data_IF_840109315076
#
_entry.id   IF_840109315076
#
_cell.length_a   1.000
_cell.length_b   1.000
_cell.length_c   1.000
_cell.angle_alpha   90.00
_cell.angle_beta   90.00
_cell.angle_gamma   90.00
#
_symmetry.space_group_name_H-M   'P 1'
#
loop_
_entity.id
_entity.type
_entity.pdbx_description
1 polymer ?
#
# COMPACT_ATOMS: atom_id res chain seq x y z
N UNK A 1 -19.36 13.85 22.13
CA UNK A 1 -20.16 13.70 21.18
C UNK A 1 -19.25 12.08 21.25
N UNK A 2 -19.80 10.94 20.94
CA UNK A 2 -18.73 9.57 19.98
C UNK A 2 -18.67 9.98 18.75
N UNK A 3 -16.96 10.28 18.89
CA UNK A 3 -16.69 10.01 17.58
C UNK A 3 -17.09 8.84 16.59
N UNK A 4 -17.60 9.49 15.68
CA UNK A 4 -17.89 8.39 14.32
C UNK A 4 -16.62 7.03 14.66
N UNK A 5 -17.11 6.13 14.64
CA UNK A 5 -16.21 4.71 15.07
C UNK A 5 -16.28 4.77 13.88
N UNK A 6 -14.73 4.58 13.01
CA UNK A 6 -14.18 4.91 12.40
C UNK A 6 -14.07 3.12 11.68
N UNK A 7 -15.02 2.33 11.38
CA UNK A 7 -15.25 0.65 11.31
C UNK A 7 -13.93 0.90 10.27
N UNK A 8 -13.30 -0.27 9.66
CA UNK A 8 -12.44 -0.71 8.04
C UNK A 8 -13.39 -0.33 7.10
N UNK A 9 -14.51 -1.05 7.38
CA UNK A 9 -15.75 -0.64 6.29
C UNK A 9 -16.43 0.52 6.21
N UNK A 10 -16.39 1.28 6.73
CA UNK A 10 -16.24 3.00 6.32
C UNK A 10 -15.26 3.30 5.72
N UNK A 11 -14.18 3.17 6.59
CA UNK A 11 -12.94 3.86 6.13
C UNK A 11 -12.96 3.39 4.42
N UNK A 12 -13.05 2.14 4.34
CA UNK A 12 -12.93 1.75 3.00
C UNK A 12 -14.43 2.66 1.88
N UNK A 13 -15.32 2.58 2.17
CA UNK A 13 -16.21 3.77 1.67
C UNK A 13 -15.89 4.47 1.46
N UNK A 14 -15.37 5.72 2.74
CA UNK A 14 -15.60 7.06 2.32
C UNK A 14 -14.25 6.95 1.19
N UNK A 15 -13.22 6.66 1.33
CA UNK A 15 -12.13 6.43 0.16
C UNK A 15 -13.18 6.56 -0.97
N UNK A 16 -13.72 5.40 -1.73
CA UNK A 16 -14.45 5.21 -2.56
C UNK A 16 -15.19 6.27 -2.81
N UNK A 17 -16.01 6.62 -2.18
CA UNK A 17 -17.07 8.00 -2.40
C UNK A 17 -16.46 9.16 -2.18
N UNK A 18 -15.10 9.67 -2.03
CA UNK A 18 -13.93 10.44 -2.32
C UNK A 18 -13.23 10.38 -3.67
N UNK A 19 -13.17 9.74 -3.78
CA UNK A 19 -12.28 9.70 -5.50
C UNK A 19 -13.65 9.47 -6.68
N UNK A 20 -15.19 9.05 -5.87
CA UNK A 20 -16.13 8.85 -6.69
C UNK A 20 -16.63 10.66 -7.09
N UNK A 21 -16.19 11.30 -5.84
CA UNK A 21 -16.71 12.35 -5.86
C UNK A 21 -15.63 13.29 -6.73
N UNK A 22 -14.59 13.10 -7.03
CA UNK A 22 -13.49 13.61 -7.88
C UNK A 22 -13.63 13.10 -9.55
N UNK A 23 -14.72 12.07 -9.81
CA UNK A 23 -15.34 11.70 -10.77
C UNK A 23 -14.61 10.57 -11.04
N UNK A 24 -14.07 9.56 -10.22
CA UNK A 24 -13.41 8.37 -10.49
C UNK A 24 -14.34 7.16 -10.74
N UNK A 25 -14.60 6.55 -11.91
CA UNK A 25 -14.98 5.63 -12.29
C UNK A 25 -14.63 4.44 -10.70
N UNK A 26 -15.88 3.60 -10.04
CA UNK A 26 -15.77 2.40 -9.33
C UNK A 26 -15.13 1.34 -10.22
N UNK A 27 -14.07 0.60 -10.12
CA UNK A 27 -13.93 -0.83 -10.94
C UNK A 27 -13.76 -1.44 -9.78
N UNK A 28 -14.51 -2.97 -9.56
CA UNK A 28 -14.02 -3.76 -8.58
C UNK A 28 -12.80 -4.63 -8.68
N UNK A 29 -12.40 -4.72 -7.79
CA UNK A 29 -10.82 -5.58 -7.02
C UNK A 29 -11.05 -6.85 -8.20
N UNK A 30 -9.70 -7.03 -9.12
CA UNK A 30 -9.41 -8.21 -10.10
C UNK A 30 -9.01 -9.41 -8.39
N UNK A 31 -9.15 -10.47 -9.44
CA UNK A 31 -8.80 -11.73 -8.64
C UNK A 31 -7.19 -11.58 -8.40
N UNK A 32 -7.28 -12.33 -7.55
CA UNK A 32 -5.49 -12.70 -6.82
C UNK A 32 -4.84 -13.64 -7.51
N UNK A 33 -5.50 -14.24 -9.05
CA UNK A 33 -5.04 -15.01 -10.14
C UNK A 33 -4.69 -13.68 -11.44
N UNK A 34 -3.65 -13.07 -11.49
CA UNK A 34 -3.59 -11.77 -12.84
C UNK A 34 -4.03 -12.99 -14.16
N UNK A 35 -5.07 -12.69 -14.58
CA UNK A 35 -5.32 -13.15 -16.22
C UNK A 35 -4.79 -12.84 -17.02
N UNK A 36 -3.83 -13.26 -17.84
CA UNK A 36 -3.57 -13.11 -18.79
C UNK A 36 -1.41 -12.44 -18.73
N UNK A 37 -1.50 -12.15 -17.38
CA UNK A 37 0.26 -12.34 -17.37
C UNK A 37 0.99 -13.03 -16.59
N UNK A 38 2.02 -13.91 -17.96
CA UNK A 38 2.86 -14.57 -16.77
C UNK A 38 3.68 -14.56 -16.34
N UNK A 39 4.17 -13.47 -15.81
CA UNK A 39 5.28 -12.39 -15.28
C UNK A 39 5.08 -12.50 -13.53
N UNK A 40 3.61 -12.58 -13.54
CA UNK A 40 3.04 -11.95 -11.95
C UNK A 40 2.11 -13.53 -11.18
N UNK A 41 2.85 -13.98 -10.61
CA UNK A 41 2.60 -15.46 -9.36
C UNK A 41 0.85 -14.61 -8.87
N UNK A 42 0.97 -13.75 -8.69
CA UNK A 42 -0.28 -13.07 -7.59
C UNK A 42 -0.37 -11.66 -8.38
N UNK A 43 -1.81 -10.74 -8.02
CA UNK A 43 -1.52 -9.72 -7.94
C UNK A 43 -1.10 -8.97 -6.64
N UNK A 44 -0.46 -8.26 -7.00
CA UNK A 44 0.44 -7.79 -5.92
C UNK A 44 0.33 -6.02 -5.43
N UNK A 45 -0.91 -5.42 -6.15
CA UNK A 45 -0.98 -4.14 -6.62
C UNK A 45 -2.79 -3.82 -7.32
N UNK A 46 -2.80 -2.69 -7.00
CA UNK A 46 -4.09 -2.49 -8.08
C UNK A 46 -3.89 -1.88 -9.40
N UNK A 47 -2.69 -1.35 -9.60
CA UNK A 47 -2.31 -1.37 -10.99
C UNK A 47 -2.30 -2.45 -12.10
N UNK A 48 -2.37 -3.61 -11.15
CA UNK A 48 -2.03 -5.09 -12.00
C UNK A 48 -3.24 -4.71 -13.27
N UNK A 49 -4.05 -5.16 -12.82
CA UNK A 49 -5.37 -4.95 -13.46
C UNK A 49 -5.65 -3.67 -14.62
N UNK A 50 -4.68 -2.81 -14.63
CA UNK A 50 -4.68 -1.97 -15.67
C UNK A 50 -3.54 -1.36 -16.31
N UNK A 51 -2.29 -2.67 -16.46
CA UNK A 51 -1.04 -2.67 -17.22
C UNK A 51 -1.07 -2.28 -18.34
N UNK A 52 -2.26 -2.68 -18.96
CA UNK A 52 -2.46 -2.56 -20.99
C UNK A 52 -2.66 -1.04 -20.94
N UNK A 53 -3.64 -0.50 -19.70
CA UNK A 53 -3.74 1.12 -20.33
C UNK A 53 -3.09 1.52 -20.15
N UNK A 54 -1.84 1.67 -19.09
CA UNK A 54 -0.23 1.76 -18.78
C UNK A 54 0.26 1.98 -20.46
N UNK A 55 0.25 0.98 -20.87
CA UNK A 55 1.27 1.08 -22.03
C UNK A 55 0.24 1.47 -23.16
N UNK A 56 -0.89 1.74 -23.48
CA UNK A 56 -1.86 2.41 -24.23
C UNK A 56 -2.29 0.62 -25.37
N UNK A 57 -2.31 -0.18 -24.95
CA UNK A 57 -2.39 -1.43 -25.84
C UNK A 57 -3.95 -1.33 -24.96
N UNK A 58 -4.61 -1.17 -24.00
CA UNK A 58 -5.94 -0.77 -23.49
C UNK A 58 -6.80 -0.26 -23.85
N UNK A 59 -7.76 0.30 -23.87
CA UNK A 59 -8.67 1.19 -23.73
C UNK A 59 -9.98 1.04 -22.85
N UNK A 60 -10.01 2.51 -21.69
CA UNK A 60 -11.50 1.79 -21.13
C UNK A 60 -11.96 3.31 -21.65
N UNK A 61 -13.49 2.75 -20.95
CA UNK A 61 -14.52 3.57 -21.28
C UNK A 61 -14.58 5.37 -19.99
N UNK A 62 -13.83 4.70 -19.18
CA UNK A 62 -13.12 5.75 -18.59
C UNK A 62 -11.80 6.11 -18.44
N UNK A 63 -11.73 7.20 -17.84
CA UNK A 63 -10.13 7.58 -17.76
C UNK A 63 -9.76 8.12 -16.30
N UNK A 64 -10.47 7.45 -15.32
CA UNK A 64 -10.20 7.74 -13.70
C UNK A 64 -10.50 6.52 -13.22
N UNK A 65 -10.23 5.83 -12.23
CA UNK A 65 -10.78 4.52 -11.45
C UNK A 65 -10.06 4.60 -10.30
N UNK A 66 -11.43 4.45 -9.25
CA UNK A 66 -11.01 3.95 -8.01
C UNK A 66 -11.14 2.42 -7.39
N UNK A 67 -10.59 2.22 -6.40
CA UNK A 67 -10.70 0.92 -6.06
C UNK A 67 -10.14 0.32 -4.50
N UNK A 68 -10.89 -0.67 -3.80
CA UNK A 68 -9.86 -1.73 -2.86
C UNK A 68 -9.47 -2.87 -3.49
N UNK A 69 -8.20 -2.79 -4.17
CA UNK A 69 -7.79 -3.98 -4.64
C UNK A 69 -7.65 -5.08 -3.25
N UNK A 70 -7.72 -6.48 -3.81
CA UNK A 70 -7.30 -7.77 -2.86
C UNK A 70 -5.77 -7.96 -3.60
N UNK A 71 -4.82 -7.84 -2.86
CA UNK A 71 -3.40 -8.17 -2.86
C UNK A 71 -2.49 -9.26 -2.47
N UNK A 72 -2.06 -9.61 -2.91
CA UNK A 72 -0.67 -10.90 -2.18
C UNK A 72 0.39 -10.68 -2.44
N UNK A 73 1.19 -10.71 -1.28
CA UNK A 73 3.06 -10.43 -1.60
C UNK A 73 3.38 -11.54 -0.75
N UNK A 74 3.80 -12.72 -0.93
CA UNK A 74 3.83 -13.95 -1.05
C UNK A 74 5.24 -14.92 -1.67
N UNK A 75 5.83 -13.72 -2.60
CA UNK A 75 6.78 -14.86 -3.68
C UNK A 75 6.73 -13.27 -4.80
N UNK A 76 8.82 -13.60 -5.26
CA UNK A 76 8.95 -12.55 -6.45
C UNK A 76 9.68 -11.42 -6.05
N UNK A 77 9.18 -9.87 -6.82
CA UNK A 77 10.05 -8.29 -5.96
C UNK A 77 9.24 -8.10 -4.93
N UNK A 78 8.31 -8.21 -4.77
CA UNK A 78 7.38 -7.84 -3.39
C UNK A 78 7.08 -8.91 -2.72
N UNK A 79 7.86 -9.49 -1.86
CA UNK A 79 7.42 -10.54 -0.55
C UNK A 79 7.66 -10.36 0.44
N UNK A 80 6.50 -10.33 1.53
CA UNK A 80 6.75 -9.80 2.86
C UNK A 80 6.14 -11.06 3.96
N UNK A 81 6.38 -12.60 3.13
CA UNK A 81 5.61 -13.47 3.58
C UNK A 81 7.08 -13.91 5.07
N UNK A 82 7.91 -13.24 5.13
CA UNK A 82 9.20 -13.69 6.63
C UNK A 82 8.78 -12.69 7.69
N UNK A 83 8.13 -11.40 7.19
CA UNK A 83 7.92 -10.44 8.49
C UNK A 83 6.34 -10.99 8.98
N UNK A 84 5.46 -11.39 8.04
CA UNK A 84 4.11 -11.51 8.97
C UNK A 84 4.29 -12.15 9.99
N UNK A 85 3.55 -11.38 11.45
CA UNK A 85 3.38 -11.86 12.42
C UNK A 85 4.93 -11.35 13.14
N UNK A 86 5.67 -11.04 12.51
CA UNK A 86 6.93 -10.65 13.62
C UNK A 86 6.85 -8.78 13.51
N UNK A 87 5.58 -8.74 12.91
CA UNK A 87 5.44 -6.91 12.83
C UNK A 87 3.96 -6.70 12.68
N UNK A 88 3.76 -5.26 12.86
CA UNK A 88 2.35 -4.49 12.99
C UNK A 88 1.85 -4.59 12.15
N UNK A 89 2.59 -4.35 11.13
CA UNK A 89 1.93 -3.40 9.37
C UNK A 89 2.09 -4.94 8.40
N UNK A 90 3.02 -5.77 8.23
CA UNK A 90 2.86 -6.57 7.35
C UNK A 90 2.46 -7.95 7.38
N UNK A 91 1.22 -7.90 6.01
CA UNK A 91 0.40 -8.92 5.66
C UNK A 91 0.57 -10.00 4.34
N UNK A 92 0.68 -11.29 4.65
CA UNK A 92 0.46 -11.98 2.74
C UNK A 92 -0.37 -11.54 2.04
N UNK A 93 -1.68 -11.23 2.73
CA UNK A 93 -2.76 -10.96 1.89
C UNK A 93 -3.30 -9.60 2.25
N UNK A 94 -3.80 -8.55 2.18
CA UNK A 94 -4.05 -7.26 2.13
C UNK A 94 -5.14 -6.49 0.97
N UNK A 95 -5.34 -5.43 1.44
CA UNK A 95 -5.97 -4.90 0.22
C UNK A 95 -5.77 -3.37 -0.04
N UNK A 96 -5.36 -3.37 -0.88
CA UNK A 96 -4.77 -1.57 -1.55
C UNK A 96 -5.66 -0.40 -2.09
N UNK A 97 -6.09 0.40 -1.21
CA UNK A 97 -6.95 1.49 -1.67
C UNK A 97 -6.05 2.06 -2.75
N UNK A 98 -6.63 2.34 -3.83
CA UNK A 98 -6.04 2.67 -5.36
C UNK A 98 -6.70 4.05 -6.10
N UNK A 99 -6.54 4.66 -6.34
CA UNK A 99 -7.00 5.53 -7.57
C UNK A 99 -5.95 5.89 -8.71
N UNK A 100 -6.21 6.07 -9.79
CA UNK A 100 -6.03 6.11 -11.25
C UNK A 100 -6.33 7.26 -11.75
N UNK A 101 -4.86 8.26 -12.84
CA UNK A 101 -5.51 8.88 -13.91
C UNK A 101 -4.70 7.92 -15.10
N UNK A 102 -5.84 7.97 -16.09
CA UNK A 102 -5.26 6.85 -17.39
C UNK A 102 -5.52 8.27 -18.79
N UNK A 103 -4.38 8.95 -18.44
CA UNK A 103 -3.71 9.97 -19.50
C UNK A 103 -4.72 11.71 -19.23
N UNK A 104 -5.31 11.85 -17.92
CA UNK A 104 -6.17 12.79 -17.73
C UNK A 104 -5.37 13.99 -16.34
N UNK A 105 -5.20 13.45 -15.48
CA UNK A 105 -4.96 14.67 -14.44
C UNK A 105 -3.23 13.61 -14.22
N UNK A 106 -2.60 14.61 -13.38
CA UNK A 106 -1.07 13.94 -13.43
C UNK A 106 -0.70 14.66 -11.63
N UNK A 107 0.13 14.99 -11.27
CA UNK A 107 0.59 15.13 -10.07
C UNK A 107 0.21 15.98 -9.39
N UNK A 108 -0.25 17.06 -9.71
CA UNK A 108 -1.16 18.31 -9.06
C UNK A 108 -2.44 17.73 -8.03
N UNK A 109 -3.08 17.29 -8.99
CA UNK A 109 -4.61 16.72 -8.29
C UNK A 109 -4.32 15.64 -7.82
N UNK A 110 -3.10 14.36 -7.74
CA UNK A 110 -2.96 13.31 -7.52
C UNK A 110 -2.16 13.82 -5.93
N UNK A 111 -1.61 14.09 -5.43
CA UNK A 111 -0.40 14.79 -4.26
C UNK A 111 -2.24 15.92 -3.92
N UNK A 112 -2.77 17.20 -4.12
CA UNK A 112 -3.71 17.23 -3.84
C UNK A 112 -5.00 16.68 -3.06
N UNK A 113 -5.42 15.80 -4.02
CA UNK A 113 -6.53 14.95 -3.36
C UNK A 113 -6.11 13.42 -2.06
N UNK A 114 -4.84 13.57 -2.31
CA UNK A 114 -4.26 12.82 -1.21
C UNK A 114 -4.26 12.75 -0.24
N UNK A 115 -3.71 14.56 -0.13
CA UNK A 115 -3.33 15.66 0.38
C UNK A 115 -4.98 15.99 1.47
N UNK A 116 -5.82 16.30 0.78
CA UNK A 116 -7.07 16.37 1.20
C UNK A 116 -7.74 15.27 1.79
N UNK A 117 -7.78 13.62 1.56
CA UNK A 117 -8.49 12.69 2.11
C UNK A 117 -7.61 13.04 3.11
N UNK A 118 -6.44 13.08 3.36
CA UNK A 118 -5.65 12.20 4.79
C UNK A 118 -6.26 13.49 5.92
N UNK A 119 -6.32 14.94 5.20
CA UNK A 119 -5.98 15.76 6.18
C UNK A 119 -7.28 16.60 6.48
N UNK A 120 -8.51 16.71 5.63
CA UNK A 120 -9.41 17.53 5.58
C UNK A 120 -10.81 16.09 5.93
N UNK A 121 -10.56 15.22 5.39
CA UNK A 121 -11.66 14.63 5.77
C UNK A 121 -11.33 13.39 6.76
N UNK A 122 -10.19 12.62 6.49
CA UNK A 122 -9.98 12.01 7.99
C UNK A 122 -9.11 12.55 9.04
N UNK A 123 -8.82 13.53 9.02
CA UNK A 123 -8.39 15.35 10.06
C UNK A 123 -7.04 14.35 10.61
N UNK A 124 -6.39 13.74 9.54
CA UNK A 124 -4.43 13.51 10.49
C UNK A 124 -4.20 14.81 10.46
N UNK A 125 -2.96 14.77 11.65
CA UNK A 125 -2.87 15.70 12.40
C UNK A 125 -1.35 16.33 10.85
N UNK A 126 -1.38 17.24 10.27
CA UNK A 126 -0.57 17.77 8.87
C UNK A 126 0.54 17.70 9.61
N UNK A 127 0.88 18.05 10.70
CA UNK A 127 2.37 18.22 11.38
C UNK A 127 3.21 16.64 11.43
N UNK A 128 2.03 15.51 11.66
CA UNK A 128 2.96 14.74 11.50
C UNK A 128 2.72 13.87 9.98
N UNK A 129 2.58 14.23 8.86
CA UNK A 129 2.62 14.08 7.64
C UNK A 129 4.13 14.26 7.35
N UNK A 130 4.49 13.42 6.43
CA UNK A 130 5.71 13.39 5.81
C UNK A 130 5.22 13.10 4.35
N UNK A 131 6.03 13.97 3.43
CA UNK A 131 6.25 13.88 1.83
C UNK A 131 7.66 13.56 1.24
N UNK A 132 7.84 12.34 0.40
CA UNK A 132 8.80 11.45 -0.49
C UNK A 132 8.58 11.94 -1.75
N UNK A 133 10.11 12.49 -2.24
CA UNK A 133 9.80 12.65 -3.45
C UNK A 133 11.00 12.05 -4.39
N UNK A 134 11.34 11.97 -5.86
CA UNK A 134 12.07 11.08 -6.22
C UNK A 134 13.33 11.87 -6.61
N UNK A 135 14.87 11.40 -6.02
CA UNK A 135 16.04 11.48 -6.57
C UNK A 135 16.89 10.93 -7.09
N UNK A 136 17.33 10.98 -8.24
CA UNK A 136 18.24 9.60 -9.08
C UNK A 136 19.44 9.43 -8.64
N UNK A 137 19.93 8.75 -8.10
CA UNK A 137 21.20 8.73 -7.44
C UNK A 137 22.05 8.37 -8.73
N UNK A 138 21.90 7.59 -9.83
CA UNK A 138 22.32 7.39 -11.00
C UNK A 138 22.24 8.99 -11.97
N UNK A 139 21.64 9.86 -11.84
CA UNK A 139 21.52 11.21 -12.41
C UNK A 139 20.98 10.76 -14.17
N UNK A 140 20.34 9.60 -14.31
CA UNK A 140 19.69 9.36 -15.48
C UNK A 140 18.15 9.90 -15.71
N UNK A 141 17.43 9.72 -14.31
CA UNK A 141 16.24 10.65 -14.81
C UNK A 141 16.49 11.77 -13.81
N UNK A 142 15.51 12.86 -14.37
CA UNK A 142 15.33 14.09 -13.71
C UNK A 142 14.74 13.81 -12.09
N UNK A 143 15.28 14.62 -11.10
CA UNK A 143 14.73 14.73 -9.67
C UNK A 143 13.60 15.42 -10.08
N UNK A 144 12.54 15.03 -9.33
CA UNK A 144 11.25 15.31 -9.53
C UNK A 144 10.92 16.38 -8.33
N UNK A 145 11.34 17.70 -9.15
CA UNK A 145 11.03 18.59 -8.50
C UNK A 145 9.78 19.42 -8.12
N UNK A 146 9.15 18.98 -9.47
CA UNK A 146 7.57 19.41 -9.97
C UNK A 146 6.91 18.68 -8.49
N UNK A 147 6.57 17.38 -8.44
CA UNK A 147 6.28 17.24 -6.88
C UNK A 147 6.68 17.35 -5.71
N UNK A 148 7.57 17.87 -5.62
CA UNK A 148 8.23 18.79 -4.22
C UNK A 148 7.56 19.79 -4.09
N UNK A 149 7.06 20.71 -5.53
CA UNK A 149 7.24 22.16 -5.42
C UNK A 149 5.45 21.96 -4.96
N UNK A 150 4.40 20.83 -5.83
CA UNK A 150 3.37 20.55 -5.51
C UNK A 150 3.10 20.46 -4.17
N UNK A 151 4.02 19.48 -3.76
CA UNK A 151 4.02 19.33 -2.04
C UNK A 151 4.01 19.91 -0.97
N UNK A 152 4.79 21.61 -1.52
CA UNK A 152 4.81 22.49 -0.33
C UNK A 152 4.12 23.42 -0.77
N UNK A 153 2.98 23.15 -1.68
CA UNK A 153 2.41 24.16 -1.80
C UNK A 153 1.07 23.76 -0.99
N UNK A 154 0.86 22.71 -0.34
CA UNK A 154 -0.16 22.02 0.60
C UNK A 154 -0.34 22.61 1.55
N UNK A 155 -1.76 22.97 2.04
CA UNK A 155 -1.98 23.63 2.92
C UNK A 155 -1.66 23.31 4.17
N UNK A 156 -1.07 23.46 4.80
CA UNK A 156 -0.29 23.12 6.74
C UNK A 156 0.54 22.34 6.41
N UNK A 157 1.60 21.96 5.51
CA UNK A 157 2.47 21.13 5.41
C UNK A 157 3.54 22.04 6.10
N UNK A 158 4.42 21.17 6.39
CA UNK A 158 6.06 22.14 6.86
C UNK A 158 6.54 21.47 5.61
N UNK A 159 7.25 22.77 4.89
CA UNK A 159 8.38 22.28 4.19
C UNK A 159 9.55 21.77 4.13
N UNK A 160 9.54 21.21 5.58
CA UNK A 160 11.13 20.12 5.68
C UNK A 160 10.73 19.16 5.92
N UNK A 161 8.94 18.78 5.60
CA UNK A 161 8.94 17.47 5.89
C UNK A 161 8.78 16.94 4.30
N UNK A 162 8.61 17.48 3.32
CA UNK A 162 9.26 17.47 1.87
C UNK A 162 10.64 16.78 1.71
N UNK A 163 11.08 15.37 2.11
CA UNK A 163 12.10 14.99 1.31
C UNK A 163 12.08 14.24 0.38
N UNK A 164 13.75 14.17 -0.36
CA UNK A 164 13.92 13.19 -1.73
C UNK A 164 14.79 12.07 -1.08
N UNK A 165 14.19 10.74 -1.69
CA UNK A 165 14.84 9.21 -1.76
C UNK A 165 15.29 8.97 -3.23
N UNK A 166 16.34 8.29 -3.00
CA UNK A 166 16.83 7.52 -4.25
C UNK A 166 15.72 6.42 -4.88
N UNK A 167 16.24 5.44 -5.83
CA UNK A 167 15.65 4.54 -6.52
C UNK A 167 14.83 3.27 -5.89
N UNK A 168 15.78 3.39 -4.67
CA UNK A 168 14.84 2.01 -3.83
C UNK A 168 13.48 2.66 -3.45
N UNK A 169 13.46 3.66 -2.77
CA UNK A 169 12.11 4.23 -2.00
C UNK A 169 10.62 4.91 -3.10
N UNK A 170 11.82 5.75 -4.06
CA UNK A 170 10.95 6.97 -4.39
C UNK A 170 11.06 6.26 -6.54
N UNK A 171 11.31 5.21 -6.40
CA UNK A 171 11.10 4.66 -7.97
C UNK A 171 10.24 3.70 -8.03
N UNK A 172 8.87 3.44 -8.41
CA UNK A 172 8.25 2.42 -8.17
C UNK A 172 7.79 1.81 -9.54
N UNK A 173 8.02 0.45 -9.22
CA UNK A 173 8.08 -0.66 -10.40
C UNK A 173 7.15 -1.93 -9.77
N UNK A 174 6.13 -2.30 -10.69
CA UNK A 174 5.10 -3.40 -10.32
C UNK A 174 6.06 -4.67 -10.44
N UNK A 175 7.26 -5.10 -11.48
CA UNK A 175 7.83 -6.33 -11.82
C UNK A 175 9.57 -5.74 -12.28
N UNK A 176 10.26 -6.85 -13.38
CA UNK A 176 11.39 -6.72 -13.73
C UNK A 176 11.25 -5.96 -15.08
N UNK A 177 9.51 -6.07 -15.27
CA UNK A 177 9.47 -5.25 -17.13
C UNK A 177 7.75 -4.59 -16.82
N UNK A 178 7.30 -3.44 -17.52
CA UNK A 178 6.36 -2.90 -17.46
C UNK A 178 6.31 -1.65 -16.94
N UNK A 179 5.01 -1.28 -17.01
CA UNK A 179 4.31 0.51 -16.08
C UNK A 179 5.38 0.42 -15.12
N UNK A 180 6.57 1.92 -14.95
CA UNK A 180 6.81 2.60 -14.21
C UNK A 180 7.03 3.93 -13.95
N UNK A 181 7.74 4.33 -12.75
CA UNK A 181 7.80 5.85 -12.81
C UNK A 181 8.55 6.24 -11.56
N UNK A 182 9.03 7.42 -11.45
CA UNK A 182 8.99 7.85 -9.82
C UNK A 182 8.08 8.04 -8.75
N UNK A 183 7.82 8.12 -8.24
CA UNK A 183 6.37 7.98 -7.19
C UNK A 183 7.06 8.99 -5.76
N UNK A 184 5.97 9.34 -5.04
CA UNK A 184 6.28 10.21 -4.14
C UNK A 184 5.05 9.13 -2.94
N UNK A 185 5.88 9.03 -1.85
CA UNK A 185 4.88 8.33 -0.50
C UNK A 185 4.72 9.16 0.58
N UNK A 186 3.42 9.22 1.07
CA UNK A 186 3.13 9.70 2.52
C UNK A 186 3.11 9.36 3.61
N UNK A 187 4.15 9.51 4.37
CA UNK A 187 4.50 8.85 5.68
C UNK A 187 3.58 9.46 6.76
N UNK A 188 3.15 8.66 8.11
CA UNK A 188 2.96 9.16 9.10
C UNK A 188 4.41 9.43 10.26
N UNK A 189 4.51 9.88 10.73
CA UNK A 189 5.01 10.09 12.43
C UNK A 189 4.54 9.81 13.33
N UNK A 190 4.60 8.45 13.79
CA UNK A 190 3.51 7.88 15.24
C UNK A 190 3.70 8.63 16.08
N UNK A 191 5.08 8.97 16.52
CA UNK A 191 5.71 9.15 17.92
C UNK A 191 6.62 8.25 18.09
N UNK A 192 7.51 9.24 19.70
CA UNK A 192 8.59 8.32 19.67
C UNK A 192 8.53 6.85 20.27
N UNK A 193 7.28 6.87 20.88
CA UNK A 193 6.46 5.31 21.16
C UNK A 193 6.48 4.21 20.58
N UNK A 194 6.31 4.62 18.91
CA UNK A 194 7.14 3.74 18.33
C UNK A 194 8.10 3.43 17.91
N UNK A 195 8.84 3.92 18.25
CA UNK A 195 10.63 3.71 17.48
C UNK A 195 11.16 2.41 18.33
N UNK A 196 10.97 1.45 17.85
CA UNK A 196 11.75 -0.08 18.48
C UNK A 196 13.44 -0.09 18.21
N UNK A 197 13.94 1.22 18.19
CA UNK A 197 15.47 1.48 18.40
C UNK A 197 15.58 2.37 18.98
N UNK A 198 15.06 2.62 20.16
CA UNK A 198 15.00 4.12 21.01
C UNK A 198 15.84 4.04 21.81
N UNK A 199 16.17 2.66 22.21
CA UNK A 199 17.02 2.72 23.35
C UNK A 199 18.49 1.52 22.70
N UNK A 200 18.62 2.05 21.62
CA UNK A 200 20.22 1.91 20.89
C UNK A 200 20.94 2.97 20.34
N UNK A 201 22.03 2.99 21.41
CA UNK A 201 22.93 3.93 20.81
C UNK A 201 23.35 4.44 19.61
N UNK A 202 22.85 6.34 19.49
CA UNK A 202 23.43 6.67 18.47
C UNK A 202 22.33 6.54 17.05
N UNK A 203 21.21 5.51 17.62
CA UNK A 203 19.92 5.79 16.50
C UNK A 203 19.14 6.67 16.38
N UNK A 204 19.22 7.29 15.22
CA UNK A 204 18.33 8.45 14.63
C UNK A 204 16.89 7.98 13.98
N UNK A 205 16.18 8.49 14.26
CA UNK A 205 14.62 8.28 13.83
C UNK A 205 14.32 8.81 12.87
N UNK A 206 14.19 8.40 11.23
CA UNK A 206 13.79 9.39 10.34
C UNK A 206 12.68 8.65 9.15
N UNK A 207 12.58 9.51 8.30
CA UNK A 207 11.22 8.44 6.97
C UNK A 207 12.37 7.40 6.46
N UNK A 208 11.59 6.48 5.73
CA UNK A 208 12.99 5.42 5.47
C UNK A 208 13.72 4.84 5.79
N UNK A 209 13.87 5.26 7.41
CA UNK A 209 14.95 4.84 8.34
C UNK A 209 14.39 3.43 8.95
N UNK A 210 15.63 2.74 9.81
CA UNK A 210 15.29 1.18 9.86
C UNK A 210 14.48 1.13 11.40
N UNK A 211 14.05 1.90 11.76
CA UNK A 211 12.90 2.17 12.96
C UNK A 211 11.53 1.84 12.86
N UNK A 212 10.43 1.91 13.29
CA UNK A 212 9.19 1.08 13.49
C UNK A 212 8.09 2.55 12.82
N UNK A 213 8.89 4.41 13.75
CA UNK A 213 7.98 5.55 13.91
C UNK A 213 7.53 5.50 12.88
N UNK A 214 7.90 5.85 11.62
CA UNK A 214 7.56 6.34 10.42
C UNK A 214 7.20 5.55 9.22
N UNK A 215 5.81 5.33 9.30
CA UNK A 215 5.04 4.91 8.82
C UNK A 215 4.50 5.05 7.30
N UNK A 216 4.47 4.42 6.43
CA UNK A 216 4.32 4.75 4.68
C UNK A 216 2.77 4.35 4.87
N UNK A 217 1.98 5.21 4.82
CA UNK A 217 0.52 5.12 4.29
C UNK A 217 -0.06 5.47 3.03
N UNK A 218 0.48 6.19 1.86
CA UNK A 218 0.23 6.16 0.58
C UNK A 218 1.53 6.24 0.01
N UNK A 219 1.14 5.31 -1.63
CA UNK A 219 2.67 5.93 -2.32
C UNK A 219 1.77 6.51 -3.77
N UNK A 220 2.31 7.03 -4.17
CA UNK A 220 1.70 8.41 -5.37
C UNK A 220 2.95 7.85 -6.83
N UNK A 221 2.55 6.91 -7.28
CA UNK A 221 3.23 6.31 -8.54
C UNK A 221 2.84 7.46 -9.68
N UNK A 222 3.97 8.63 -10.17
CA UNK A 222 3.65 8.77 -11.32
C UNK A 222 4.37 7.99 -12.41
N UNK A 223 3.43 7.49 -13.21
CA UNK A 223 3.63 6.29 -14.28
C UNK A 223 4.31 7.24 -15.67
N UNK A 224 5.31 6.79 -15.62
CA UNK A 224 5.41 7.97 -16.50
C UNK A 224 6.44 7.02 -17.78
N UNK A 225 7.32 5.87 -17.88
CA UNK A 225 7.84 4.85 -18.45
C UNK A 225 7.30 3.60 -18.33
N UNK A 226 7.98 2.78 -19.52
CA UNK A 226 7.74 1.45 -19.60
C UNK A 226 9.26 0.86 -19.41
N UNK A 227 9.61 -0.01 -18.11
CA UNK A 227 10.72 -0.91 -18.25
C UNK A 227 10.91 -2.12 -19.39
N UNK A 228 12.00 -2.11 -19.93
CA UNK A 228 12.49 -3.25 -20.95
C UNK A 228 13.45 -4.22 -20.08
N UNK A 229 14.03 -3.85 -19.64
CA UNK A 229 14.95 -4.37 -18.99
C UNK A 229 15.59 -3.68 -17.39
N UNK A 230 16.53 -4.34 -17.45
CA UNK A 230 16.95 -3.78 -15.88
C UNK A 230 17.96 -2.62 -16.16
N UNK A 231 17.95 -2.28 -17.45
CA UNK A 231 18.95 -0.67 -17.99
C UNK A 231 17.84 -0.33 -18.80
N UNK A 232 16.98 -0.73 -19.41
CA UNK A 232 16.02 0.27 -20.28
C UNK A 232 15.08 0.80 -20.12
N UNK A 233 14.41 2.10 -20.35
CA UNK A 233 13.12 2.39 -20.12
C UNK A 233 13.00 3.27 -21.26
N UNK A 234 11.69 2.95 -21.52
CA UNK A 234 11.43 3.80 -22.74
C UNK A 234 10.22 4.52 -21.69
N UNK A 235 9.74 5.99 -22.31
CA UNK A 235 8.94 6.99 -22.39
C UNK A 235 7.58 6.61 -22.45
N UNK A 236 6.88 6.52 -21.59
CA UNK A 236 5.54 6.04 -22.34
C UNK A 236 4.44 7.34 -22.74
N UNK A 237 3.23 7.12 -24.16
CA UNK A 237 3.08 8.41 -25.06
C UNK A 237 2.38 9.30 -23.92
N UNK A 238 1.88 8.55 -23.02
CA UNK A 238 1.19 9.82 -21.79
C UNK A 238 1.68 9.30 -20.66
N UNK A 239 1.56 10.45 -19.83
CA UNK A 239 1.53 10.37 -18.47
C UNK A 239 0.39 10.03 -17.86
N UNK A 240 0.72 8.85 -16.55
CA UNK A 240 -0.58 8.48 -15.48
C UNK A 240 0.01 7.95 -14.35
N UNK A 241 -1.36 8.33 -13.43
CA UNK A 241 -1.23 8.00 -12.03
C UNK A 241 -1.59 6.78 -11.63
N UNK A 242 -0.72 6.22 -10.85
CA UNK A 242 -1.18 5.18 -10.10
C UNK A 242 -0.88 5.06 -8.51
N UNK A 243 -1.70 4.89 -8.21
CA UNK A 243 -1.86 5.18 -6.24
C UNK A 243 -2.53 3.81 -5.79
N UNK A 244 -1.39 3.90 -4.47
CA UNK A 244 -1.68 2.55 -3.72
C UNK A 244 -1.50 3.09 -2.16
N UNK A 245 -2.34 2.82 -1.27
CA UNK A 245 -2.60 2.97 0.44
C UNK A 245 -2.79 1.82 0.30
N UNK A 246 -1.97 1.34 1.52
CA UNK A 246 -2.69 0.27 2.41
C UNK A 246 -3.53 -0.29 3.13
N UNK A 247 -4.57 -0.77 2.76
CA UNK A 247 -5.99 -0.16 3.85
C UNK A 247 -6.10 -0.74 5.15
N UNK A 248 -5.52 -1.96 6.09
CA UNK A 248 -5.17 -2.04 7.18
C UNK A 248 -4.00 -1.18 7.88
N UNK A 249 -3.14 -0.80 7.41
CA UNK A 249 -2.39 0.72 7.80
C UNK A 249 -3.14 1.54 8.48
N UNK A 250 -4.17 2.06 7.14
CA UNK A 250 -4.70 3.52 7.74
C UNK A 250 -5.96 3.37 8.16
N UNK A 251 -6.62 1.93 8.85
CA UNK A 251 -7.67 1.95 9.85
C UNK A 251 -6.63 1.67 10.96
N UNK A 252 -6.01 0.78 10.94
CA UNK A 252 -5.05 1.48 12.66
C UNK A 252 -4.53 2.53 12.71
N UNK A 253 -4.42 3.35 11.73
CA UNK A 253 -4.29 5.08 12.41
C UNK A 253 -5.60 5.83 12.73
N UNK A 254 -6.22 5.34 11.68
CA UNK A 254 -7.93 6.39 11.92
C UNK A 254 -8.54 5.46 13.07
N UNK A 255 -8.41 3.90 13.62
CA UNK A 255 -8.72 3.74 14.89
C UNK A 255 -8.00 4.03 16.29
N UNK A 256 -6.69 4.38 16.24
CA UNK A 256 -5.79 4.91 17.40
C UNK A 256 -5.41 3.63 17.67
N UNK A 257 -4.95 2.96 17.02
CA UNK A 257 -4.39 1.35 17.31
C UNK A 257 -2.93 1.36 16.96
N UNK A 258 -2.13 0.76 17.72
CA UNK A 258 -0.57 0.41 17.36
C UNK A 258 -0.13 -0.71 16.47
N UNK A 259 -1.37 -1.54 16.38
CA UNK A 259 -1.07 -2.55 14.77
C UNK A 259 -2.40 -2.65 14.17
N UNK A 260 -1.91 -3.31 12.87
CA UNK A 260 -3.21 -3.77 12.00
C UNK A 260 -3.64 -4.84 12.45
N UNK A 261 -3.32 -5.55 13.07
CA UNK A 261 -4.06 -6.69 14.07
C UNK A 261 -5.00 -6.41 14.94
N UNK A 262 -4.99 -5.26 15.71
CA UNK A 262 -5.53 -4.37 16.31
C UNK A 262 -6.96 -3.93 16.20
N UNK A 263 -7.25 -3.89 14.78
CA UNK A 263 -7.88 -3.26 14.19
C UNK A 263 -9.95 -4.05 14.37
N UNK A 264 -10.77 -3.53 14.33
CA UNK A 264 -12.31 -4.58 13.43
C UNK A 264 -11.45 -5.13 12.10
N UNK A 265 -10.87 -5.12 11.65
CA UNK A 265 -10.54 -5.91 10.69
C UNK A 265 -10.07 -7.25 10.81
N UNK A 266 -8.96 -7.13 12.10
CA UNK A 266 -8.40 -8.31 12.57
C UNK A 266 -8.39 -8.92 13.51
N UNK A 267 -8.93 -8.33 14.26
CA UNK A 267 -8.94 -8.72 15.88
C UNK A 267 -10.06 -9.93 16.28
N UNK A 268 -11.37 -9.77 15.14
CA UNK A 268 -12.45 -10.93 15.10
C UNK A 268 -11.49 -12.72 14.80
N UNK A 269 -10.58 -12.10 14.38
CA UNK A 269 -9.76 -13.27 13.21
C UNK A 269 -8.90 -14.12 14.85
N UNK A 270 -8.06 -12.89 15.64
CA UNK A 270 -7.08 -13.22 16.79
C UNK A 270 -8.17 -13.93 17.51
N UNK A 271 -9.47 -13.59 18.26
CA UNK A 271 -10.46 -13.88 19.44
C UNK A 271 -10.57 -15.09 18.81
N UNK A 272 -10.73 -15.55 17.74
CA UNK A 272 -11.22 -16.77 16.93
C UNK A 272 -10.18 -17.48 16.96
N UNK A 273 -9.22 -17.47 16.94
CA UNK A 273 -7.85 -18.51 17.26
C UNK A 273 -7.67 -18.95 18.54
N UNK A 274 -7.93 -17.57 19.45
CA UNK A 274 -7.99 -17.51 20.73
C UNK A 274 -8.93 -18.49 21.36
N UNK A 275 -10.15 -18.38 20.95
CA UNK A 275 -11.56 -18.92 21.49
C UNK A 275 -11.13 -20.93 20.97
N UNK A 276 -10.55 -21.31 20.10
CA UNK A 276 -10.16 -22.22 19.69
C UNK A 276 -9.24 -23.02 20.63
N UNK A 277 -8.03 -22.08 21.15
CA UNK A 277 -7.26 -22.44 21.81
C UNK A 277 -7.60 -22.36 23.33
N UNK A 278 -8.52 -22.26 23.63
CA UNK A 278 -8.50 -22.12 25.47
C UNK A 278 -8.28 -21.01 25.91
N UNK A 279 -7.12 -20.18 25.43
CA UNK A 279 -5.82 -19.14 26.32
C UNK A 279 -6.77 -18.23 26.41
N UNK A 280 -6.30 -17.83 27.51
CA UNK A 280 -6.97 -16.61 28.38
C UNK A 280 -6.13 -14.99 27.23
N UNK A 281 -6.48 -14.03 27.51
CA UNK A 281 -5.63 -12.72 27.04
C UNK A 281 -4.43 -12.55 27.18
N UNK A 282 -3.99 -12.87 28.24
CA UNK A 282 -2.17 -12.82 28.91
C UNK A 282 -1.40 -13.80 28.23
N UNK A 283 -2.52 -15.08 27.45
CA UNK A 283 -1.52 -15.87 26.99
C UNK A 283 -1.10 -15.40 25.13
N UNK A 284 -2.86 -14.77 24.87
CA UNK A 284 -2.42 -14.37 23.90
C UNK A 284 -1.81 -13.20 23.91
N UNK A 285 -1.82 -11.99 24.31
CA UNK A 285 -0.99 -10.89 24.18
C UNK A 285 1.07 -11.36 24.47
N UNK A 286 1.45 -12.39 25.39
CA UNK A 286 2.49 -12.95 25.40
C UNK A 286 3.28 -13.94 24.09
N UNK A 287 2.16 -14.58 23.20
CA UNK A 287 2.48 -15.43 22.29
C UNK A 287 1.45 -14.59 20.81
N UNK A 288 1.84 -13.34 20.76
CA UNK A 288 0.36 -12.75 19.37
C UNK A 288 1.55 -13.20 17.71
N UNK A 289 2.53 -13.65 18.19
CA UNK A 289 3.20 -14.28 16.29
C UNK A 289 2.11 -15.13 15.69
N UNK A 290 1.91 -16.11 16.61
CA UNK A 290 1.16 -17.78 15.87
C UNK A 290 -0.73 -16.63 15.59
N UNK A 291 -0.78 -16.04 16.46
CA UNK A 291 -2.08 -15.16 16.46
C UNK A 291 -2.20 -14.82 15.07
N UNK A 292 -1.04 -13.41 14.54
CA UNK A 292 -1.12 -12.97 13.72
C UNK A 292 -0.92 -13.41 12.28
N UNK A 293 0.58 -14.38 12.48
CA UNK A 293 0.25 -15.61 11.32
C UNK A 293 -1.03 -16.27 11.23
N UNK A 294 -1.24 -17.00 12.10
CA UNK A 294 -2.75 -17.38 11.68
C UNK A 294 -4.09 -16.81 11.38
N UNK A 295 -4.49 -15.46 11.44
CA UNK A 295 -4.91 -14.37 11.39
C UNK A 295 -4.85 -14.33 9.78
N UNK A 296 -3.75 -13.68 9.44
CA UNK A 296 -3.19 -13.07 7.89
C UNK A 296 -3.19 -14.62 7.14
N UNK A 297 -2.52 -15.75 7.25
CA UNK A 297 -2.77 -16.69 6.48
C UNK A 297 -4.30 -17.45 6.16
N UNK A 298 -4.72 -17.35 7.22
CA UNK A 298 -6.48 -17.74 6.92
C UNK A 298 -7.35 -16.74 5.67
N UNK A 299 -7.35 -15.08 5.85
CA UNK A 299 -7.67 -14.34 4.98
C UNK A 299 -6.83 -14.96 3.46
N UNK A 300 -5.80 -15.03 3.49
CA UNK A 300 -5.03 -15.15 2.22
C UNK A 300 -5.38 -16.92 1.62
N UNK A 301 -5.64 -17.92 2.29
CA UNK A 301 -5.37 -19.01 1.97
C UNK A 301 -7.33 -19.05 1.39
N UNK A 302 -8.18 -18.36 2.20
CA UNK A 302 -9.66 -18.29 1.66
C UNK A 302 -9.97 -17.07 1.04
N UNK A 303 -9.57 -16.44 0.39
CA UNK A 303 -9.14 -15.29 -0.56
C UNK A 303 -8.39 -15.95 -2.11
N UNK A 304 -7.84 -16.86 -2.07
CA UNK A 304 -6.89 -17.95 -3.14
C UNK A 304 -7.99 -18.73 -3.52
N UNK A 305 -8.70 -19.28 -2.65
CA UNK A 305 -9.41 -20.64 -2.56
C UNK A 305 -10.58 -20.07 -3.45
N UNK A 306 -10.98 -19.17 -3.34
CA UNK A 306 -12.19 -17.94 -3.66
C UNK A 306 -12.23 -17.58 -5.32
N UNK A 307 -10.60 -17.63 -5.56
CA UNK A 307 -10.73 -16.97 -6.95
C UNK A 307 -10.05 -17.89 -7.06
N UNK A 308 -10.44 -19.29 -7.19
CA UNK A 308 -9.98 -20.47 -7.65
C UNK A 308 -8.80 -21.43 -7.74
N UNK A 309 -8.18 -21.17 -6.31
CA UNK A 309 -6.75 -21.61 -6.20
C UNK A 309 -7.00 -23.21 -5.40
N UNK A 310 -6.70 -23.81 -6.07
CA UNK A 310 -6.73 -25.52 -5.66
C UNK A 310 -5.21 -25.74 -4.86
N UNK A 311 -5.34 -26.05 -3.44
CA UNK A 311 -3.76 -26.36 -2.83
C UNK A 311 -3.31 -27.91 -3.66
N UNK A 312 -1.48 -27.47 -4.51
CA UNK A 312 -1.21 -28.47 -4.65
C UNK A 312 0.60 -28.43 -4.15
N UNK A 313 0.99 -29.01 -5.69
CA UNK A 313 2.51 -29.30 -5.39
C UNK A 313 3.50 -28.00 -6.39
N UNK A 314 2.92 -27.01 -7.36
CA UNK A 314 3.38 -26.76 -7.88
C UNK A 314 2.87 -25.21 -8.38
N UNK A 315 3.84 -24.31 -8.74
CA UNK A 315 2.94 -22.53 -8.79
C UNK A 315 2.39 -22.21 -7.97
N UNK A 316 1.26 -21.60 -8.12
CA UNK A 316 0.16 -21.07 -7.57
C UNK A 316 -0.24 -22.15 -6.39
N UNK A 317 -0.69 -22.98 -6.67
CA UNK A 317 -0.79 -24.15 -6.30
C UNK A 317 -0.17 -24.42 -4.76
N UNK A 318 1.03 -24.61 -5.02
CA UNK A 318 1.91 -24.49 -3.81
C UNK A 318 2.07 -24.00 -2.79
N UNK A 319 1.96 -22.32 -3.19
CA UNK A 319 2.34 -21.42 -2.79
C UNK A 319 0.90 -21.38 -1.63
N UNK A 320 -0.68 -21.61 -2.66
CA UNK A 320 -1.71 -21.57 -1.19
C UNK A 320 -1.52 -22.29 -0.51
N UNK A 321 -1.02 -24.36 -0.51
CA UNK A 321 -0.63 -25.16 0.10
C UNK A 321 -0.11 -24.77 1.31
N UNK A 322 1.05 -23.74 0.72
CA UNK A 322 2.42 -23.69 1.68
C UNK A 322 1.87 -22.40 3.16
N UNK A 323 1.40 -21.61 2.37
CA UNK A 323 0.29 -20.60 2.74
C UNK A 323 -0.60 -21.57 4.55
N UNK A 324 -1.33 -22.54 3.90
CA UNK A 324 -2.07 -23.15 4.76
C UNK A 324 -1.40 -24.09 5.84
N UNK A 325 -0.17 -24.67 5.56
CA UNK A 325 0.70 -25.59 6.11
C UNK A 325 1.12 -24.71 7.38
#
# INVERSE_FOLDING_TARGET
MKSPSFTGAAIRQTFIDFFSSKGHTFVPSSSLVPGGDQTLLFTNAGMVQFKDVFLGTDRRPYTRAANSQKCLRVAGKHNDLDDVGRDDTHHTFFEMLGNWSFGDYYKKEAIAWAWELLTEVWNLPKERLYATCFQDEKGQIERDEEAAIIWRQQPGIDPSHVLYFGRKDNFWEMADTGPCGPCSEIHLDRGPEYCNLRDVEGHICQVNGDCKRFLELWNLVFIQYNRLSPTALEPLPQKHVDTGMGFERIVSVLQGVDSNYRTDLLMPLMKTVQSMTGHSDEEREANLTPYRVRSDHARAAAFLIADGVVPGNTGRNYVCRMIIR
#
